data_IF_186206609741
#
_entry.id   IF_186206609741
#
_cell.length_a   1.000
_cell.length_b   1.000
_cell.length_c   1.000
_cell.angle_alpha   90.00
_cell.angle_beta   90.00
_cell.angle_gamma   90.00
#
_symmetry.space_group_name_H-M   'P 1'
#
loop_
_entity.id
_entity.type
_entity.pdbx_description
1 polymer ?
#
# COMPACT_ATOMS: atom_id res chain seq x y z
N UNK A 1 57.68 9.22 -29.16
CA UNK A 1 55.72 9.08 -30.12
C UNK A 1 55.11 7.71 -29.92
N UNK A 2 55.71 6.52 -29.10
CA UNK A 2 55.64 5.53 -28.23
C UNK A 2 54.80 5.66 -27.21
N UNK A 3 55.24 6.15 -26.13
CA UNK A 3 54.81 6.53 -24.85
C UNK A 3 52.91 7.57 -24.37
N UNK A 4 53.02 8.22 -25.40
CA UNK A 4 51.29 8.83 -25.73
C UNK A 4 50.49 7.48 -25.88
N UNK A 5 50.23 6.57 -26.94
CA UNK A 5 49.82 5.10 -27.68
C UNK A 5 49.31 4.61 -26.32
N UNK A 6 50.41 4.01 -25.23
CA UNK A 6 49.78 3.28 -23.87
C UNK A 6 49.11 4.05 -22.80
N UNK A 7 49.36 5.40 -22.82
CA UNK A 7 48.86 6.30 -21.92
C UNK A 7 47.03 6.51 -22.46
N UNK A 8 46.04 6.61 -24.17
CA UNK A 8 45.29 6.31 -24.86
C UNK A 8 44.87 5.42 -24.58
N UNK A 9 45.44 3.98 -24.91
CA UNK A 9 44.67 2.52 -24.36
C UNK A 9 44.90 2.39 -23.37
N UNK A 10 44.88 2.93 -21.96
CA UNK A 10 45.07 2.65 -20.46
C UNK A 10 43.73 3.75 -20.26
N UNK A 11 43.51 5.25 -20.67
CA UNK A 11 42.19 5.58 -20.88
C UNK A 11 40.87 4.71 -21.69
N UNK A 12 41.09 4.97 -22.37
CA UNK A 12 40.04 4.00 -23.41
C UNK A 12 39.97 2.55 -22.83
N UNK A 13 40.43 1.69 -22.23
CA UNK A 13 40.29 0.47 -20.66
C UNK A 13 39.48 1.41 -19.61
N UNK A 14 40.13 2.70 -19.33
CA UNK A 14 39.52 2.69 -18.17
C UNK A 14 38.00 3.11 -18.47
N UNK A 15 37.67 3.97 -19.92
CA UNK A 15 36.34 4.71 -20.22
C UNK A 15 35.22 3.07 -20.22
N UNK A 16 35.61 2.01 -20.63
CA UNK A 16 35.15 0.76 -21.04
C UNK A 16 34.89 0.48 -19.46
N UNK A 17 35.40 0.28 -18.37
CA UNK A 17 35.18 -0.08 -17.36
C UNK A 17 33.84 0.51 -16.37
N UNK A 18 33.86 1.44 -17.04
CA UNK A 18 32.26 2.51 -16.30
C UNK A 18 31.01 1.88 -16.77
N UNK A 19 31.14 0.11 -17.17
CA UNK A 19 29.96 -0.04 -17.44
C UNK A 19 28.98 -0.06 -16.04
N UNK A 20 28.28 0.70 -15.98
CA UNK A 20 27.50 0.26 -14.39
C UNK A 20 26.56 -0.77 -14.65
N UNK A 21 27.89 -1.49 -13.39
CA UNK A 21 26.88 -3.10 -13.34
C UNK A 21 25.44 -2.53 -12.96
N UNK A 22 24.56 -2.59 -13.31
CA UNK A 22 22.85 -2.98 -12.78
C UNK A 22 23.07 -3.90 -11.99
N UNK A 23 22.50 -4.20 -11.26
CA UNK A 23 22.53 -5.36 -10.67
C UNK A 23 21.12 -6.07 -11.62
N UNK A 24 21.47 -7.69 -11.84
CA UNK A 24 20.38 -7.92 -13.02
C UNK A 24 19.27 -7.63 -11.78
N UNK A 25 18.09 -7.12 -12.35
CA UNK A 25 17.02 -7.12 -11.24
C UNK A 25 16.39 -8.95 -11.47
N UNK A 26 15.71 -8.82 -9.77
CA UNK A 26 15.89 -10.00 -9.75
C UNK A 26 14.17 -10.73 -10.42
N UNK A 27 13.50 -9.47 -10.78
CA UNK A 27 11.73 -9.49 -11.98
C UNK A 27 11.89 -8.02 -12.18
N UNK A 28 10.51 -8.04 -12.95
CA UNK A 28 10.22 -7.18 -13.92
C UNK A 28 8.65 -6.64 -14.03
N UNK A 29 8.16 -6.02 -13.51
CA UNK A 29 6.99 -5.80 -13.84
C UNK A 29 6.43 -5.40 -15.44
N UNK A 30 6.29 -5.78 -16.28
CA UNK A 30 6.08 -5.35 -17.80
C UNK A 30 4.99 -4.03 -17.76
N UNK A 31 4.32 -4.53 -17.06
CA UNK A 31 2.66 -4.01 -16.54
C UNK A 31 2.30 -3.97 -15.06
N UNK A 32 1.76 -2.76 -14.06
CA UNK A 32 1.55 -2.68 -13.47
C UNK A 32 -0.19 -1.56 -13.54
N UNK A 33 -1.00 -1.81 -13.51
CA UNK A 33 -2.09 -0.81 -13.29
C UNK A 33 -2.85 -0.87 -11.84
N UNK A 34 -3.55 -0.03 -11.04
CA UNK A 34 -4.09 -0.01 -10.26
C UNK A 34 -5.53 1.38 -10.74
N UNK A 35 -6.45 0.48 -10.17
CA UNK A 35 -8.19 1.72 -10.73
C UNK A 35 -8.78 1.84 -9.21
N UNK A 36 -9.03 2.72 -9.06
CA UNK A 36 -10.15 3.48 -8.04
C UNK A 36 -10.82 3.77 -8.12
N UNK A 37 -12.32 2.97 -8.17
CA UNK A 37 -13.87 3.71 -8.20
C UNK A 37 -14.75 4.00 -7.61
N UNK A 38 -15.11 5.34 -7.14
CA UNK A 38 -16.31 5.74 -5.98
C UNK A 38 -17.58 5.66 -7.48
N UNK A 39 -18.29 4.83 -6.91
CA UNK A 39 -19.71 4.68 -7.83
C UNK A 39 -20.46 6.19 -7.18
N UNK A 40 -21.57 6.50 -7.83
CA UNK A 40 -22.56 7.55 -7.40
C UNK A 40 -23.42 6.94 -5.24
N UNK A 41 -23.18 5.73 -5.94
CA UNK A 41 -24.12 5.11 -4.48
C UNK A 41 -23.17 5.04 -3.62
N UNK A 42 -21.89 5.39 -3.47
CA UNK A 42 -20.98 5.73 -2.24
C UNK A 42 -20.41 4.14 -2.29
N UNK A 43 -20.62 3.13 -2.80
CA UNK A 43 -20.00 2.14 -3.06
C UNK A 43 -18.73 2.38 -3.65
N UNK A 44 -17.42 1.47 -3.42
CA UNK A 44 -15.99 1.45 -3.86
C UNK A 44 -15.27 0.51 -4.83
N UNK A 45 -14.32 0.19 -5.27
CA UNK A 45 -14.28 -0.68 -6.60
C UNK A 45 -12.22 -0.40 -6.75
N UNK A 46 -11.63 -1.33 -6.02
CA UNK A 46 -10.15 -1.49 -6.23
C UNK A 46 -10.06 -2.50 -7.40
N UNK A 47 -9.41 -2.42 -8.20
CA UNK A 47 -8.80 -3.26 -9.00
C UNK A 47 -7.49 -3.28 -9.37
N UNK A 48 -6.54 -4.46 -9.42
CA UNK A 48 -5.29 -4.42 -9.19
C UNK A 48 -4.86 -5.42 -10.73
N UNK A 49 -3.81 -5.20 -11.77
CA UNK A 49 -4.01 -5.97 -12.57
C UNK A 49 -2.26 -6.21 -12.55
N UNK A 50 -1.57 -7.02 -12.77
CA UNK A 50 0.17 -7.00 -13.31
C UNK A 50 0.53 -8.13 -13.89
N UNK A 51 1.51 -7.88 -14.89
CA UNK A 51 2.24 -8.59 -15.78
C UNK A 51 3.85 -8.93 -15.17
N UNK A 52 3.84 -9.83 -14.84
CA UNK A 52 5.59 -9.60 -13.94
C UNK A 52 6.23 -10.83 -13.88
N UNK A 53 7.34 -10.57 -15.20
CA UNK A 53 8.19 -11.63 -15.46
C UNK A 53 9.41 -12.08 -14.67
N UNK A 54 9.66 -12.83 -14.26
CA UNK A 54 10.57 -13.61 -13.39
C UNK A 54 12.26 -13.85 -13.82
N UNK A 55 13.09 -13.18 -13.26
CA UNK A 55 14.49 -13.64 -13.58
C UNK A 55 15.31 -14.57 -12.68
N UNK A 56 14.82 -14.65 -11.58
CA UNK A 56 15.62 -15.43 -10.77
C UNK A 56 15.01 -15.95 -9.69
N UNK A 57 15.81 -17.57 -9.07
CA UNK A 57 14.78 -18.31 -8.01
C UNK A 57 14.35 -17.71 -6.86
N UNK A 58 15.31 -16.68 -6.44
CA UNK A 58 14.84 -15.80 -5.56
C UNK A 58 13.47 -15.36 -5.19
N UNK A 59 13.43 -14.67 -6.78
CA UNK A 59 11.83 -14.02 -6.76
C UNK A 59 10.80 -15.21 -7.12
N UNK A 60 11.18 -16.49 -8.06
CA UNK A 60 10.17 -17.01 -7.79
C UNK A 60 9.62 -17.56 -6.29
N UNK A 61 10.91 -18.15 -5.83
CA UNK A 61 10.45 -19.04 -4.11
C UNK A 61 10.18 -17.99 -3.18
N UNK A 62 10.81 -16.55 -2.96
CA UNK A 62 10.79 -15.89 -1.69
C UNK A 62 10.13 -14.26 -1.99
N UNK A 63 9.91 -13.83 -3.46
CA UNK A 63 9.55 -12.43 -3.61
C UNK A 63 8.14 -12.52 -4.31
N UNK A 64 8.06 -13.66 -5.17
CA UNK A 64 6.71 -13.10 -6.07
C UNK A 64 6.25 -14.62 -6.29
N UNK A 65 6.10 -15.63 -5.24
CA UNK A 65 5.50 -16.44 -5.45
C UNK A 65 4.30 -16.86 -5.27
N UNK A 66 3.97 -16.01 -3.94
CA UNK A 66 2.44 -15.60 -3.79
C UNK A 66 2.72 -14.38 -3.82
N UNK A 67 0.90 -13.77 -4.04
CA UNK A 67 0.27 -12.33 -3.81
C UNK A 67 -0.53 -12.85 -2.47
N UNK A 68 -0.74 -11.38 -2.12
CA UNK A 68 -1.59 -11.13 -0.72
C UNK A 68 -2.66 -10.26 -0.78
N UNK A 69 -3.66 -10.62 -0.78
CA UNK A 69 -4.86 -9.31 -0.61
C UNK A 69 -5.53 -9.89 0.57
N UNK A 70 -5.61 -8.50 1.01
CA UNK A 70 -6.66 -8.63 2.49
C UNK A 70 -7.90 -7.57 1.80
N UNK A 71 -8.72 -7.91 2.71
CA UNK A 71 -10.27 -7.48 2.48
C UNK A 71 -10.81 -7.85 3.50
N UNK A 72 -11.99 -7.08 4.02
CA UNK A 72 -13.20 -7.46 5.02
C UNK A 72 -14.17 -8.18 4.97
N UNK A 73 -14.72 -9.47 4.37
CA UNK A 73 -15.29 -9.98 4.18
C UNK A 73 -17.26 -9.43 4.46
N UNK A 74 -17.22 -8.94 5.67
CA UNK A 74 -18.70 -8.21 5.85
C UNK A 74 -18.97 -7.06 4.82
N UNK A 75 -18.23 -6.44 4.86
CA UNK A 75 -18.41 -5.10 3.70
C UNK A 75 -17.61 -5.45 2.41
N UNK A 76 -16.64 -6.57 2.35
CA UNK A 76 -15.86 -6.37 1.06
C UNK A 76 -16.16 -7.36 0.40
N UNK A 77 -16.29 -7.59 -1.01
CA UNK A 77 -16.12 -8.96 -1.99
C UNK A 77 -14.84 -8.84 -2.88
N UNK A 78 -14.34 -9.61 -2.93
CA UNK A 78 -12.69 -10.10 -3.52
C UNK A 78 -13.65 -10.94 -4.50
N UNK A 79 -13.06 -10.45 -5.88
CA UNK A 79 -12.94 -11.58 -7.31
C UNK A 79 -11.75 -11.83 -7.79
N UNK A 80 -11.33 -12.87 -8.10
CA UNK A 80 -10.20 -12.73 -9.11
C UNK A 80 -10.70 -12.77 -10.48
N UNK A 81 -10.37 -12.08 -10.96
CA UNK A 81 -10.59 -11.44 -12.52
C UNK A 81 -9.84 -12.97 -13.55
N UNK A 82 -8.35 -13.02 -13.05
CA UNK A 82 -7.53 -14.17 -13.82
C UNK A 82 -6.35 -14.10 -13.01
N UNK A 83 -6.00 -15.47 -12.96
CA UNK A 83 -4.60 -15.40 -12.31
C UNK A 83 -4.08 -16.89 -13.54
N UNK A 84 -2.96 -16.49 -13.78
CA UNK A 84 -2.23 -17.56 -14.43
C UNK A 84 -0.75 -17.39 -14.63
N UNK A 85 0.23 -18.66 -14.63
CA UNK A 85 1.72 -17.84 -15.42
C UNK A 85 1.94 -18.27 -16.88
N UNK A 86 2.59 -17.41 -17.46
CA UNK A 86 2.52 -17.69 -19.06
C UNK A 86 4.32 -17.91 -18.81
N UNK A 87 4.55 -19.31 -19.62
CA UNK A 87 6.00 -19.75 -19.17
C UNK A 87 6.89 -19.20 -20.59
N UNK A 88 8.33 -18.96 -20.25
CA UNK A 88 9.07 -19.11 -21.21
C UNK A 88 8.95 -19.21 -22.97
N UNK A 89 8.49 -20.86 -23.06
CA UNK A 89 8.11 -21.33 -24.51
C UNK A 89 6.11 -20.98 -24.64
N UNK A 90 5.73 -19.75 -23.77
CA UNK A 90 4.36 -19.21 -23.98
C UNK A 90 3.32 -20.31 -23.52
N UNK A 91 3.61 -21.25 -23.10
CA UNK A 91 2.82 -22.46 -22.46
C UNK A 91 1.84 -21.73 -21.21
N UNK A 92 0.59 -21.74 -21.04
CA UNK A 92 -0.15 -20.85 -19.95
C UNK A 92 -0.88 -22.10 -19.01
N UNK A 93 -0.12 -21.12 -17.86
CA UNK A 93 -0.31 -22.10 -16.62
C UNK A 93 -1.19 -21.68 -15.66
N UNK A 94 -2.83 -22.09 -15.69
CA UNK A 94 -3.94 -21.91 -15.00
C UNK A 94 -3.72 -21.58 -13.18
N UNK A 95 -3.88 -21.18 -12.94
CA UNK A 95 -3.61 -21.16 -10.98
C UNK A 95 -4.78 -22.04 -10.80
N UNK A 96 -4.61 -23.06 -9.56
CA UNK A 96 -5.63 -23.95 -9.76
C UNK A 96 -6.98 -23.58 -8.57
N UNK A 97 -8.03 -24.21 -8.39
CA UNK A 97 -8.60 -23.55 -7.46
C UNK A 97 -7.73 -23.63 -5.57
N UNK A 98 -7.28 -24.65 -5.57
CA UNK A 98 -6.63 -25.33 -4.64
C UNK A 98 -5.65 -24.41 -3.78
N UNK A 99 -4.64 -23.38 -5.24
CA UNK A 99 -4.04 -22.14 -5.04
C UNK A 99 -4.48 -21.13 -4.51
N UNK A 100 -5.78 -21.02 -4.29
CA UNK A 100 -6.29 -19.50 -3.57
C UNK A 100 -6.57 -19.89 -2.29
N UNK A 101 -5.95 -19.41 -1.10
CA UNK A 101 -5.76 -19.99 0.26
C UNK A 101 -6.50 -18.91 1.03
N UNK A 102 -7.25 -18.51 1.99
CA UNK A 102 -7.78 -17.44 2.92
C UNK A 102 -7.20 -18.46 3.95
N UNK A 103 -6.76 -17.03 5.06
CA UNK A 103 -5.82 -17.03 5.98
C UNK A 103 -6.59 -15.55 6.77
N UNK A 104 -6.01 -15.89 7.82
CA UNK A 104 -6.33 -14.79 8.66
C UNK A 104 -4.86 -13.60 8.60
N UNK A 105 -4.65 -12.26 7.84
CA UNK A 105 -3.67 -11.31 8.02
C UNK A 105 -2.98 -11.45 8.94
N UNK A 106 -1.56 -11.33 8.66
CA UNK A 106 -0.23 -11.12 9.58
C UNK A 106 -0.63 -10.22 10.88
N UNK A 107 -1.08 -8.97 10.18
CA UNK A 107 -1.13 -7.73 10.92
C UNK A 107 -2.41 -7.83 11.91
N UNK A 108 -3.21 -9.09 11.85
CA UNK A 108 -4.80 -9.40 12.84
C UNK A 108 -4.15 -10.64 13.52
N UNK A 109 -3.09 -11.55 13.53
CA UNK A 109 -2.58 -12.58 14.13
C UNK A 109 -2.75 -12.42 15.43
N UNK A 110 -2.51 -11.07 16.35
CA UNK A 110 -2.08 -11.22 17.82
C UNK A 110 -3.63 -10.38 18.24
N UNK A 111 -4.37 -9.61 16.93
CA UNK A 111 -5.46 -8.80 17.52
C UNK A 111 -7.14 -9.15 16.82
N UNK A 112 -7.16 -10.49 18.11
CA UNK A 112 -8.51 -10.93 18.10
C UNK A 112 -9.81 -10.19 17.53
N UNK A 113 -9.75 -8.33 17.84
CA UNK A 113 -10.48 -7.59 17.52
C UNK A 113 -11.02 -7.61 15.35
N UNK A 114 -9.79 -7.91 15.11
CA UNK A 114 -10.11 -7.80 13.90
C UNK A 114 -9.84 -9.02 13.10
N UNK A 115 -10.21 -10.36 13.88
CA UNK A 115 -10.28 -11.66 13.01
C UNK A 115 -11.33 -12.13 11.93
N UNK A 116 -12.27 -10.77 11.65
CA UNK A 116 -12.65 -10.49 10.71
C UNK A 116 -12.25 -10.59 9.88
N UNK A 117 -11.52 -10.08 9.50
CA UNK A 117 -10.47 -9.74 8.32
C UNK A 117 -9.76 -11.40 7.47
N UNK A 118 -10.01 -11.37 6.11
CA UNK A 118 -9.25 -12.04 5.56
C UNK A 118 -8.12 -11.56 5.00
N UNK A 119 -7.24 -12.79 4.42
CA UNK A 119 -6.50 -12.61 3.44
C UNK A 119 -6.03 -13.62 2.19
N UNK A 120 -6.04 -13.21 1.01
CA UNK A 120 -6.24 -14.57 0.28
C UNK A 120 -4.70 -14.38 -0.21
N UNK A 121 -4.26 -15.48 0.11
CA UNK A 121 -3.40 -15.80 -0.74
C UNK A 121 -3.19 -16.80 -2.11
N UNK A 122 -2.76 -16.05 -2.94
CA UNK A 122 -2.92 -16.40 -4.49
C UNK A 122 -1.39 -17.07 -4.76
N UNK A 123 -1.21 -18.52 -4.46
CA UNK A 123 -0.30 -19.48 -5.08
C UNK A 123 0.40 -19.07 -6.43
N UNK A 124 1.20 -18.60 -6.98
CA UNK A 124 1.96 -18.67 -8.39
C UNK A 124 2.00 -19.97 -8.72
N UNK A 125 1.49 -20.71 -9.66
CA UNK A 125 1.96 -22.18 -10.12
C UNK A 125 2.56 -22.22 -11.41
N UNK A 126 3.26 -23.38 -12.01
CA UNK A 126 4.09 -23.12 -13.19
C UNK A 126 5.73 -22.18 -13.28
N UNK A 127 5.50 -21.54 -12.05
CA UNK A 127 7.04 -20.93 -12.19
C UNK A 127 8.39 -21.37 -12.80
N UNK A 128 8.78 -20.70 -13.56
CA UNK A 128 10.44 -20.67 -13.85
C UNK A 128 10.79 -19.23 -14.34
N UNK A 129 12.12 -19.83 -14.91
CA UNK A 129 12.97 -18.63 -15.30
C UNK A 129 12.21 -17.63 -16.62
N UNK A 130 11.94 -16.35 -16.27
CA UNK A 130 11.39 -15.76 -17.73
C UNK A 130 10.17 -15.96 -17.76
N UNK A 131 10.03 -16.99 -16.54
CA UNK A 131 7.80 -17.48 -17.11
C UNK A 131 7.44 -15.59 -16.57
N UNK A 132 6.21 -15.36 -16.92
CA UNK A 132 5.28 -13.44 -16.55
C UNK A 132 4.06 -14.80 -15.80
N UNK A 133 4.22 -14.14 -14.60
CA UNK A 133 2.97 -13.65 -13.57
C UNK A 133 1.63 -12.80 -14.14
N UNK A 134 0.49 -13.45 -14.37
CA UNK A 134 -0.74 -12.35 -14.70
C UNK A 134 -1.56 -12.60 -13.70
N UNK A 135 -1.82 -11.44 -12.48
CA UNK A 135 -2.79 -11.65 -11.66
C UNK A 135 -3.89 -10.17 -12.25
N UNK A 136 -5.02 -10.80 -12.20
CA UNK A 136 -6.57 -9.44 -11.82
C UNK A 136 -6.87 -9.73 -11.28
N UNK A 137 -7.35 -8.95 -10.25
CA UNK A 137 -8.57 -9.16 -9.35
C UNK A 137 -9.27 -7.77 -8.52
N UNK A 138 -10.21 -7.67 -8.09
CA UNK A 138 -11.43 -6.87 -7.65
C UNK A 138 -11.87 -6.78 -6.71
N UNK A 139 -11.49 -5.73 -5.26
CA UNK A 139 -11.90 -5.81 -4.16
C UNK A 139 -13.36 -4.92 -4.33
N UNK A 140 -14.57 -5.36 -3.77
CA UNK A 140 -15.67 -4.02 -4.12
C UNK A 140 -16.31 -4.06 -2.62
N UNK A 141 -16.31 -2.66 -2.02
CA UNK A 141 -16.20 -2.34 -0.88
C UNK A 141 -18.00 -1.68 -0.95
N UNK A 142 -19.03 -2.16 -0.10
CA UNK A 142 -20.06 -1.84 -0.21
C UNK A 142 -20.26 -0.17 0.34
N UNK A 143 -21.24 0.82 0.05
CA UNK A 143 -21.57 1.63 0.45
C UNK A 143 -21.66 2.32 1.95
N UNK A 144 -20.55 3.15 2.62
CA UNK A 144 -20.12 3.51 3.87
C UNK A 144 -19.42 2.69 4.80
N UNK A 145 -18.70 1.65 4.01
CA UNK A 145 -18.00 1.20 4.07
C UNK A 145 -15.90 2.06 4.41
N UNK A 146 -15.82 2.58 2.71
CA UNK A 146 -14.83 3.41 2.91
C UNK A 146 -15.71 5.12 2.56
N UNK A 147 -15.09 6.14 3.33
CA UNK A 147 -16.03 7.06 3.32
C UNK A 147 -16.42 8.08 2.02
N UNK A 148 -14.60 7.71 1.65
CA UNK A 148 -14.35 8.80 0.56
C UNK A 148 -13.19 7.79 -0.28
N UNK A 149 -12.66 8.41 -2.05
CA UNK A 149 -11.46 7.93 -2.11
C UNK A 149 -10.51 8.74 -1.42
N UNK A 150 -9.85 8.17 -0.96
CA UNK A 150 -8.27 8.59 -0.41
C UNK A 150 -7.32 7.88 -0.35
N UNK A 151 -6.11 8.02 -1.12
CA UNK A 151 -5.55 7.04 -1.75
C UNK A 151 -4.05 7.73 -1.86
N UNK A 152 -2.70 6.86 -0.73
CA UNK A 152 -1.88 7.35 -0.58
C UNK A 152 -1.04 5.96 -1.47
N UNK A 153 -0.64 6.27 -2.63
CA UNK A 153 0.48 5.43 -3.33
C UNK A 153 1.64 5.37 -3.91
N UNK A 154 3.06 5.28 -3.28
CA UNK A 154 4.64 4.87 -2.99
C UNK A 154 3.90 4.12 -4.97
N UNK A 155 5.30 4.81 -5.68
CA UNK A 155 5.16 4.55 -6.93
C UNK A 155 6.31 3.34 -7.03
N UNK A 156 7.46 3.37 -6.03
CA UNK A 156 8.64 2.51 -6.54
C UNK A 156 7.73 0.69 -6.16
N UNK A 157 8.07 0.46 -6.67
CA UNK A 157 8.26 -1.13 -6.50
C UNK A 157 9.33 -1.93 -5.86
N UNK A 158 9.64 -3.57 -5.42
CA UNK A 158 10.38 -4.04 -5.05
C UNK A 158 11.40 -4.81 -6.37
N UNK A 159 10.51 -4.18 -7.29
CA UNK A 159 11.62 -4.26 -9.27
C UNK A 159 10.75 -3.55 -9.77
N UNK A 160 11.71 -3.07 -10.73
CA UNK A 160 11.27 -2.20 -11.66
C UNK A 160 9.76 -1.97 -12.75
N UNK A 161 9.79 -1.04 -13.25
CA UNK A 161 8.15 -1.10 -13.73
C UNK A 161 8.23 -0.39 -15.06
N UNK A 162 7.73 -1.31 -15.93
CA UNK A 162 8.00 -0.49 -17.23
C UNK A 162 7.02 0.29 -17.57
N UNK A 163 5.47 -0.17 -16.88
CA UNK A 163 4.45 0.47 -17.64
C UNK A 163 3.69 0.77 -16.30
N UNK A 164 3.59 1.48 -15.52
CA UNK A 164 2.78 1.74 -14.25
C UNK A 164 1.27 2.20 -14.81
N UNK A 165 0.23 2.18 -14.79
CA UNK A 165 -1.19 3.07 -14.88
C UNK A 165 -1.79 2.98 -13.96
N UNK A 166 -2.48 4.52 -13.23
CA UNK A 166 -3.04 4.42 -12.10
C UNK A 166 -3.98 5.13 -12.52
N UNK A 167 -5.83 4.82 -12.28
CA UNK A 167 -6.78 5.44 -12.91
C UNK A 167 -7.19 5.48 -12.01
N UNK A 168 -8.52 6.62 -11.30
CA UNK A 168 -8.88 7.00 -10.54
C UNK A 168 -10.69 7.64 -11.35
N UNK A 169 -11.84 6.53 -10.70
CA UNK A 169 -13.21 7.12 -11.73
C UNK A 169 -13.81 7.69 -10.47
N UNK A 170 -14.20 8.69 -10.64
CA UNK A 170 -15.55 9.27 -9.38
C UNK A 170 -16.63 9.96 -10.38
N UNK A 171 -17.74 10.09 -9.80
CA UNK A 171 -18.87 10.74 -10.02
C UNK A 171 -18.35 12.01 -10.69
N UNK A 172 -19.38 12.48 -11.93
CA UNK A 172 -18.97 13.70 -12.09
C UNK A 172 -19.28 15.10 -11.05
N UNK A 173 -19.91 15.01 -10.20
CA UNK A 173 -19.83 15.95 -8.79
C UNK A 173 -19.45 15.76 -7.95
N UNK A 174 -18.58 14.91 -8.40
CA UNK A 174 -17.48 14.72 -6.87
C UNK A 174 -15.80 15.27 -7.54
N UNK A 175 -15.52 16.32 -7.10
CA UNK A 175 -14.41 17.11 -7.02
C UNK A 175 -13.09 15.90 -6.63
N UNK A 176 -11.95 15.95 -7.65
CA UNK A 176 -10.93 14.68 -7.21
C UNK A 176 -9.47 15.72 -6.67
N UNK A 177 -9.09 15.94 -5.54
CA UNK A 177 -7.93 16.62 -5.45
C UNK A 177 -7.19 15.25 -5.52
N UNK A 178 -5.54 16.24 -6.47
CA UNK A 178 -4.34 15.20 -6.54
C UNK A 178 -3.25 15.84 -6.60
N UNK A 179 -2.02 15.42 -6.01
CA UNK A 179 -0.81 15.56 -5.90
C UNK A 179 0.02 14.06 -6.72
N UNK A 180 1.10 14.62 -8.00
CA UNK A 180 1.92 13.62 -7.91
C UNK A 180 3.39 14.26 -8.08
N UNK A 181 4.38 13.81 -6.85
CA UNK A 181 5.36 13.98 -6.99
C UNK A 181 5.94 13.11 -7.15
N UNK A 182 7.30 14.05 -7.43
CA UNK A 182 8.80 12.81 -8.21
C UNK A 182 8.73 12.74 -9.34
N UNK A 183 7.46 12.72 -10.19
CA UNK A 183 7.45 12.28 -11.23
C UNK A 183 6.50 13.17 -12.51
N UNK A 184 7.22 13.31 -13.91
CA UNK A 184 6.79 14.38 -14.64
C UNK A 184 5.80 14.27 -15.43
N UNK A 185 5.03 12.46 -15.16
CA UNK A 185 3.73 12.73 -15.49
C UNK A 185 2.42 13.44 -15.26
N UNK A 186 2.12 13.62 -16.52
CA UNK A 186 0.85 14.54 -16.08
C UNK A 186 -0.71 13.43 -16.30
N UNK A 187 -1.70 13.87 -15.36
CA UNK A 187 -2.87 13.99 -15.54
C UNK A 187 -3.63 13.64 -16.46
N UNK A 188 -4.20 12.21 -17.21
CA UNK A 188 -5.40 13.13 -18.09
C UNK A 188 -6.29 12.88 -17.62
N UNK A 189 -7.29 13.60 -17.83
CA UNK A 189 -8.85 13.49 -17.26
C UNK A 189 -9.33 13.88 -18.33
N UNK A 190 -10.68 12.62 -18.28
CA UNK A 190 -12.06 12.35 -19.40
C UNK A 190 -13.19 12.40 -18.42
N UNK A 191 -14.03 13.43 -18.74
CA UNK A 191 -15.64 13.69 -18.32
C UNK A 191 -16.52 13.10 -19.32
N UNK A 192 -17.33 11.41 -19.13
CA UNK A 192 -18.36 11.41 -19.94
C UNK A 192 -19.41 10.24 -19.04
N UNK A 193 -20.29 10.23 -19.31
CA UNK A 193 -21.56 9.80 -18.95
C UNK A 193 -21.49 9.76 -17.15
N UNK A 194 -21.39 11.39 -16.75
CA UNK A 194 -21.59 11.20 -15.58
C UNK A 194 -20.35 11.07 -14.55
N UNK A 195 -19.43 10.40 -15.07
CA UNK A 195 -18.06 10.07 -14.60
C UNK A 195 -16.92 10.93 -14.96
N UNK A 196 -15.93 11.07 -14.13
CA UNK A 196 -14.46 11.60 -14.30
C UNK A 196 -13.61 10.71 -14.02
N UNK A 197 -12.65 10.58 -15.06
CA UNK A 197 -11.45 9.29 -15.16
C UNK A 197 -10.25 10.61 -15.32
N UNK A 198 -9.54 10.12 -14.36
CA UNK A 198 -8.38 10.69 -13.95
C UNK A 198 -7.09 9.70 -14.07
N UNK A 199 -6.02 9.59 -14.88
CA UNK A 199 -5.29 8.60 -15.19
C UNK A 199 -4.07 8.73 -15.26
N UNK A 200 -2.81 8.07 -15.21
CA UNK A 200 -1.34 8.85 -14.96
C UNK A 200 -0.87 7.34 -15.75
N UNK A 201 -0.23 7.57 -16.72
CA UNK A 201 0.49 6.30 -17.23
C UNK A 201 2.12 6.63 -16.73
N UNK A 202 2.90 6.10 -15.74
CA UNK A 202 4.75 6.13 -15.57
C UNK A 202 4.68 4.79 -16.65
N UNK A 203 6.51 5.24 -16.74
CA UNK A 203 7.48 4.10 -17.55
C UNK A 203 8.77 4.22 -17.18
N UNK A 204 9.34 3.37 -17.09
CA UNK A 204 10.56 3.07 -16.99
C UNK A 204 10.55 2.95 -15.03
N UNK A 205 9.83 3.07 -14.55
CA UNK A 205 9.92 3.39 -12.95
C UNK A 205 11.67 2.52 -12.33
N UNK A 206 12.27 3.06 -11.77
CA UNK A 206 13.55 2.09 -11.39
C UNK A 206 12.84 1.21 -10.02
N UNK A 207 13.71 0.54 -9.45
CA UNK A 207 12.93 -0.54 -8.59
C UNK A 207 12.85 0.35 -6.79
N UNK A 208 12.77 0.30 -5.91
CA UNK A 208 13.05 0.71 -4.94
C UNK A 208 14.27 0.41 -3.72
N UNK A 209 14.97 0.65 -3.21
CA UNK A 209 16.25 0.46 -2.93
C UNK A 209 15.89 0.60 -1.59
N UNK A 210 15.36 -0.38 -0.81
CA UNK A 210 15.11 -0.33 0.58
C UNK A 210 16.48 -0.82 1.17
N UNK A 211 17.54 0.24 1.07
CA UNK A 211 18.68 -0.24 1.84
C UNK A 211 18.41 -0.48 3.45
N UNK A 212 18.82 -1.20 4.38
CA UNK A 212 18.14 -1.03 5.85
C UNK A 212 18.97 0.65 6.32
N UNK A 213 18.53 0.67 7.15
CA UNK A 213 19.32 2.01 8.21
C UNK A 213 19.69 3.58 7.22
N UNK A 214 18.98 3.37 5.89
CA UNK A 214 18.86 4.76 5.03
C UNK A 214 17.33 5.39 5.21
N UNK A 215 17.75 6.82 5.88
CA UNK A 215 16.66 7.80 5.89
C UNK A 215 16.33 8.09 4.91
N UNK A 216 15.02 7.83 4.77
CA UNK A 216 14.43 8.17 3.43
C UNK A 216 13.54 9.71 4.10
N UNK A 217 13.98 10.73 3.07
CA UNK A 217 13.85 12.00 3.49
C UNK A 217 12.01 11.87 2.84
N UNK A 218 11.34 12.69 3.73
CA UNK A 218 9.92 12.82 3.44
C UNK A 218 9.86 13.50 1.93
N UNK A 219 9.56 12.83 1.04
CA UNK A 219 9.39 13.73 -0.16
C UNK A 219 10.28 13.02 -1.14
N UNK A 220 11.17 12.44 -0.71
CA UNK A 220 12.12 11.60 -1.88
C UNK A 220 11.44 10.24 -2.83
N UNK A 221 10.77 9.83 -1.94
CA UNK A 221 10.06 8.86 -3.34
C UNK A 221 8.64 9.27 -3.91
N UNK A 222 8.44 8.97 -4.81
CA UNK A 222 7.71 9.31 -5.71
C UNK A 222 6.34 8.92 -5.67
N UNK A 223 5.51 9.58 -4.89
CA UNK A 223 4.23 8.84 -4.82
C UNK A 223 2.50 9.95 -5.26
N UNK A 224 1.39 9.13 -5.49
CA UNK A 224 0.29 9.77 -5.59
C UNK A 224 -0.41 9.78 -4.57
N UNK A 225 -0.81 11.12 -4.14
CA UNK A 225 -1.72 10.76 -3.04
C UNK A 225 -3.05 11.91 -3.93
N UNK A 226 -4.20 11.47 -3.70
CA UNK A 226 -5.71 11.60 -4.23
C UNK A 226 -6.71 11.34 -3.32
N UNK A 227 -7.76 12.37 -3.06
CA UNK A 227 -8.63 12.76 -2.13
C UNK A 227 -9.88 12.64 -2.58
N UNK A 228 -10.71 12.59 -2.56
CA UNK A 228 -12.48 13.18 -2.61
C UNK A 228 -13.00 14.26 -1.14
N UNK A 229 -12.12 14.11 -0.59
CA UNK A 229 -12.98 14.95 0.73
C UNK A 229 -12.76 16.32 0.49
N UNK A 230 -13.46 17.20 0.67
CA UNK A 230 -13.34 19.05 0.20
C UNK A 230 -12.43 19.31 0.68
N UNK A 231 -11.85 19.34 1.83
CA UNK A 231 -10.60 19.94 3.39
C UNK A 231 -10.29 18.54 3.69
N UNK A 232 -9.08 18.79 4.35
CA UNK A 232 -8.48 18.20 5.81
C UNK A 232 -9.41 17.92 6.41
N UNK A 233 -9.98 19.16 7.16
CA UNK A 233 -11.06 19.51 7.77
C UNK A 233 -11.94 18.38 8.36
N UNK A 234 -12.79 17.90 6.94
CA UNK A 234 -13.65 17.34 6.53
C UNK A 234 -13.15 15.86 6.70
N UNK A 235 -11.76 15.25 6.52
CA UNK A 235 -11.33 13.97 6.51
C UNK A 235 -10.68 13.99 7.64
N UNK A 236 -10.45 14.90 8.29
CA UNK A 236 -9.99 14.79 9.63
C UNK A 236 -11.73 14.15 10.72
N UNK A 237 -12.65 15.17 10.38
CA UNK A 237 -13.79 15.21 11.42
C UNK A 237 -14.32 13.64 10.79
N UNK A 238 -13.73 12.96 10.09
CA UNK A 238 -14.73 11.58 9.81
C UNK A 238 -13.65 10.82 11.11
N UNK A 239 -12.80 10.88 11.77
CA UNK A 239 -11.98 9.96 12.53
C UNK A 239 -12.55 10.67 13.44
N UNK A 240 -12.23 12.28 14.08
CA UNK A 240 -12.51 12.64 15.80
C UNK A 240 -14.20 12.86 15.68
N UNK A 241 -14.73 12.43 14.85
CA UNK A 241 -16.41 11.97 15.30
C UNK A 241 -16.01 10.62 16.13
N UNK A 242 -15.44 9.98 15.94
CA UNK A 242 -15.28 8.69 16.40
C UNK A 242 -14.55 8.75 17.89
N UNK A 243 -13.68 9.60 17.82
CA UNK A 243 -12.94 10.52 19.28
C UNK A 243 -14.04 10.33 20.56
N UNK A 244 -14.03 9.68 21.64
CA UNK A 244 -14.88 9.52 22.14
C UNK A 244 -14.40 9.96 23.62
N UNK A 245 -14.20 10.59 24.87
CA UNK A 245 -13.58 10.64 25.84
C UNK A 245 -14.50 9.36 26.29
N UNK A 246 -13.51 8.35 26.93
CA UNK A 246 -14.48 7.33 27.73
C UNK A 246 -14.64 7.41 28.78
N UNK A 247 -16.29 7.41 29.22
CA UNK A 247 -16.66 7.41 30.61
C UNK A 247 -16.00 6.47 31.62
N UNK A 248 -15.19 5.15 30.88
CA UNK A 248 -14.94 4.45 31.80
C UNK A 248 -13.83 5.08 33.12
N UNK A 249 -14.45 4.75 34.20
CA UNK A 249 -13.42 5.26 35.57
C UNK A 249 -12.14 4.54 35.60
N UNK A 250 -11.71 3.33 35.12
CA UNK A 250 -10.47 2.72 35.07
C UNK A 250 -9.66 3.40 34.05
N UNK A 251 -10.11 3.95 33.07
CA UNK A 251 -9.27 5.33 32.25
C UNK A 251 -8.94 6.45 32.84
N UNK A 252 -10.10 7.12 33.82
CA UNK A 252 -10.11 8.15 34.19
C UNK A 252 -8.70 8.08 35.74
N UNK A 253 -9.29 6.82 36.12
CA UNK A 253 -7.98 6.84 37.43
C UNK A 253 -6.66 6.54 36.79
N UNK A 254 -6.71 5.69 35.76
CA UNK A 254 -5.59 5.70 35.09
C UNK A 254 -4.88 6.97 34.31
N UNK A 255 -5.26 7.56 33.95
CA UNK A 255 -5.17 9.22 33.36
C UNK A 255 -4.63 9.94 34.22
N UNK A 256 -5.45 10.14 35.47
CA UNK A 256 -5.13 10.75 36.72
C UNK A 256 -3.87 10.26 37.29
N UNK A 257 -3.61 9.22 37.48
CA UNK A 257 -2.34 8.82 38.21
C UNK A 257 -1.17 8.70 37.33
N UNK A 258 -1.45 8.58 35.81
CA UNK A 258 0.16 9.25 34.77
C UNK A 258 -0.06 10.55 34.72
N UNK A 259 -0.69 11.02 35.39
CA UNK A 259 -0.49 12.92 35.15
C UNK A 259 -0.21 12.98 36.64
N UNK A 260 -0.68 12.56 37.25
CA UNK A 260 -0.10 13.43 38.97
C UNK A 260 1.46 13.87 38.81
N UNK A 261 1.59 14.96 39.39
CA UNK A 261 2.59 15.99 39.34
C UNK A 261 2.98 16.46 38.20
N UNK A 262 2.44 16.61 36.90
CA UNK A 262 2.86 17.11 36.26
C UNK A 262 1.83 18.78 36.30
N UNK A 263 2.84 19.60 35.93
CA UNK A 263 2.54 21.18 36.18
C UNK A 263 1.86 21.80 35.18
N UNK A 264 2.35 21.73 33.67
CA UNK A 264 2.02 21.98 32.59
C UNK A 264 1.09 20.45 31.82
N UNK A 265 0.25 20.84 31.18
CA UNK A 265 -0.82 19.95 30.13
C UNK A 265 0.74 19.32 28.88
N UNK A 266 1.52 20.14 28.56
CA UNK A 266 2.75 18.89 27.97
C UNK A 266 3.07 17.90 28.69
N UNK A 267 3.98 18.41 29.97
CA UNK A 267 4.28 17.42 30.88
C UNK A 267 3.11 16.34 31.21
N UNK A 268 1.81 16.64 30.88
CA UNK A 268 1.10 15.23 31.38
C UNK A 268 0.84 14.68 29.70
N UNK A 269 0.60 15.43 28.54
CA UNK A 269 1.00 14.75 27.23
C UNK A 269 1.79 13.54 27.26
N UNK A 270 3.26 13.76 27.85
CA UNK A 270 4.19 13.41 27.49
C UNK A 270 4.25 12.45 27.97
N UNK A 271 3.79 12.16 29.05
CA UNK A 271 3.37 11.00 30.32
C UNK A 271 2.32 9.72 29.63
N UNK A 272 1.54 10.68 29.29
CA UNK A 272 -0.13 9.69 28.54
C UNK A 272 0.65 8.56 27.13
N UNK A 273 1.31 9.65 26.12
CA UNK A 273 2.50 9.51 25.25
C UNK A 273 3.16 8.01 25.15
N UNK A 274 3.87 8.34 26.48
CA UNK A 274 5.01 7.47 27.11
C UNK A 274 4.38 6.09 27.36
N UNK A 275 2.96 5.85 28.23
CA UNK A 275 2.08 4.81 28.54
C UNK A 275 1.82 4.12 27.32
N UNK A 276 1.17 5.11 26.12
CA UNK A 276 0.58 4.59 25.08
C UNK A 276 1.42 3.71 24.43
N UNK A 277 2.54 4.59 24.28
CA UNK A 277 3.88 4.37 23.09
C UNK A 277 4.33 2.64 23.54
N UNK A 278 4.45 2.31 25.27
CA UNK A 278 5.45 1.44 25.93
C UNK A 278 4.30 0.00 26.19
N UNK A 279 2.77 0.57 26.06
CA UNK A 279 2.11 -0.50 27.12
C UNK A 279 0.67 -0.80 25.57
N UNK A 280 0.76 0.03 24.47
CA UNK A 280 -0.03 -0.74 23.49
C UNK A 280 0.72 -1.23 22.44
N UNK A 281 0.39 -2.19 21.82
CA UNK A 281 1.13 -2.69 20.58
C UNK A 281 0.35 -1.83 19.37
N UNK A 282 1.21 -1.95 18.78
CA UNK A 282 1.08 -1.03 17.34
C UNK A 282 0.66 -2.49 16.53
N UNK A 283 -0.81 -2.53 15.63
CA UNK A 283 -0.79 -3.91 14.89
C UNK A 283 -0.98 -3.70 13.66
N UNK A 284 -0.61 -2.28 12.93
CA UNK A 284 0.24 -2.34 11.68
C UNK A 284 -1.15 -2.31 10.72
N UNK A 285 -2.30 -2.37 11.00
CA UNK A 285 -3.78 -2.20 10.19
C UNK A 285 -3.83 -0.68 9.68
N UNK A 286 -4.35 -0.48 8.62
CA UNK A 286 -4.37 0.62 7.89
C UNK A 286 -5.99 0.95 8.36
N UNK A 287 -6.29 2.25 7.72
CA UNK A 287 -7.43 2.85 7.66
C UNK A 287 -8.39 2.31 7.00
N UNK A 288 -7.95 2.01 5.42
CA UNK A 288 -8.56 1.00 4.27
C UNK A 288 -9.28 -0.20 4.61
N UNK A 289 -8.01 -1.11 5.17
CA UNK A 289 -8.13 -2.41 5.82
C UNK A 289 -9.70 -2.42 7.20
N UNK A 290 -9.56 -1.32 8.01
CA UNK A 290 -9.96 -1.01 9.28
C UNK A 290 -11.91 -0.50 8.99
N UNK A 291 -12.18 -0.09 7.18
CA UNK A 291 -13.12 0.86 6.91
C UNK A 291 -13.15 2.23 7.47
N UNK A 292 -12.18 2.87 7.93
CA UNK A 292 -12.20 3.84 8.67
C UNK A 292 -12.75 3.89 10.19
N UNK A 293 -12.83 2.84 11.08
CA UNK A 293 -13.82 2.38 12.04
C UNK A 293 -12.65 2.56 13.02
N UNK A 294 -12.89 2.98 14.17
CA UNK A 294 -12.04 2.72 15.24
C UNK A 294 -12.76 2.05 16.54
N UNK A 295 -12.13 1.45 17.03
CA UNK A 295 -12.67 1.08 18.76
C UNK A 295 -12.52 1.61 19.43
N UNK A 296 -13.43 2.22 20.22
CA UNK A 296 -13.38 2.65 21.51
C UNK A 296 -12.20 2.59 22.33
N UNK A 297 -11.86 3.44 23.24
CA UNK A 297 -10.70 3.59 24.25
C UNK A 297 -10.19 2.69 25.25
N UNK A 298 -11.41 2.27 25.96
CA UNK A 298 -11.47 1.17 26.72
C UNK A 298 -11.41 -0.33 26.05
N UNK A 299 -11.85 -0.38 25.01
CA UNK A 299 -11.65 -1.54 24.25
C UNK A 299 -10.08 -1.89 23.64
N UNK A 300 -9.65 -0.68 23.26
CA UNK A 300 -8.13 -0.48 23.12
C UNK A 300 -7.39 -1.13 23.98
N UNK A 301 -7.21 -0.39 25.84
CA UNK A 301 -6.60 -0.53 26.54
C UNK A 301 -6.97 -1.92 27.05
N UNK A 302 -8.07 -2.54 27.53
CA UNK A 302 -7.82 -3.82 27.97
C UNK A 302 -7.58 -4.90 26.94
N UNK A 303 -7.17 -4.46 26.03
CA UNK A 303 -6.98 -5.56 24.80
C UNK A 303 -5.28 -5.10 24.68
N UNK A 304 -4.39 -3.78 25.01
CA UNK A 304 -3.19 -3.68 24.97
C UNK A 304 -2.83 -3.68 23.51
N UNK A 305 -2.94 -3.43 22.47
CA UNK A 305 -2.96 -3.16 21.06
C UNK A 305 -4.38 -2.30 20.90
N UNK A 306 -3.75 -1.63 19.53
CA UNK A 306 -4.69 -0.51 18.62
C UNK A 306 -3.14 -0.06 17.15
N UNK A 307 -4.55 -0.22 16.41
CA UNK A 307 -4.20 0.94 15.25
C UNK A 307 -3.50 2.20 15.89
N UNK A 308 -2.92 2.85 14.91
CA UNK A 308 -1.51 4.27 14.99
C UNK A 308 -3.15 5.10 15.70
N UNK A 309 -4.38 5.02 14.48
CA UNK A 309 -5.31 6.34 15.31
C UNK A 309 -5.81 6.24 16.21
N UNK A 310 -6.13 4.53 16.65
CA UNK A 310 -7.12 4.21 17.51
C UNK A 310 -6.00 4.46 19.12
N UNK A 311 -4.95 4.57 19.02
CA UNK A 311 -4.03 4.83 19.89
C UNK A 311 -3.87 6.42 20.59
N UNK A 312 -4.10 7.17 19.39
CA UNK A 312 -4.28 9.05 19.34
C UNK A 312 -5.93 9.16 20.14
N UNK A 313 -6.50 8.32 20.11
CA UNK A 313 -7.94 8.05 20.92
C UNK A 313 -7.53 8.42 22.44
#
# INVERSE_FOLDING_TARGET
MIQNKHKFAFLLCMLLMTTTVFGASEAEYKKLAKTWTLNADGSQKFRYKMELTLFTHTAMNGTYGESFIVYNPQYQELKINSSYTKQKDGTIIKTPDNAFVEVLPRNAADAPAYNHLKEMVVVHTGLELGATIYLDYTVTSKPGYLPEVDIFEELLQSSPVKEYTLTIVTPEVKELAYTLTNNPAKASVKRSGGTCTTSWTLRNLPASSRAPFVYVKNGDVPFLAATTYASEGEALATLLKQFNPSGDPQLTTLAESLTEGGKKDEDKLEAILEYTTNHIANNGLTLDQTGYRLRPADAVMSTAYGTEVEKAN
#
